data_IF_632873564442
#
_entry.id   IF_632873564442
#
_cell.length_a   1.000
_cell.length_b   1.000
_cell.length_c   1.000
_cell.angle_alpha   90.00
_cell.angle_beta   90.00
_cell.angle_gamma   90.00
#
_symmetry.space_group_name_H-M   'P 1'
#
loop_
_entity.id
_entity.type
_entity.pdbx_description
1 polymer ?
#
# COMPACT_ATOMS: atom_id res chain seq x y z
N UNK A 1 62.40 -8.68 -21.17
CA UNK A 1 63.53 -7.77 -21.71
C UNK A 1 62.74 -6.80 -22.48
N UNK A 2 62.94 -5.58 -21.95
CA UNK A 2 62.47 -4.42 -22.38
C UNK A 2 62.48 -3.80 -23.98
N UNK A 3 61.78 -3.39 -24.84
CA UNK A 3 62.07 -3.02 -26.26
C UNK A 3 63.00 -2.45 -26.54
N UNK A 4 63.60 -1.39 -26.04
CA UNK A 4 64.91 -0.94 -26.20
C UNK A 4 66.50 -1.44 -25.55
N UNK A 5 66.27 -2.87 -25.45
CA UNK A 5 66.99 -4.18 -25.21
C UNK A 5 67.31 -4.93 -26.17
N UNK A 6 65.65 -5.28 -26.66
CA UNK A 6 65.18 -6.29 -27.68
C UNK A 6 65.69 -5.37 -29.61
N UNK A 7 65.14 -4.60 -29.75
CA UNK A 7 65.98 -3.25 -30.77
C UNK A 7 67.38 -3.47 -30.62
N UNK A 8 68.23 -3.24 -29.31
CA UNK A 8 69.48 -3.25 -29.31
C UNK A 8 70.05 -3.97 -29.88
N UNK A 9 69.69 -5.20 -29.26
CA UNK A 9 69.73 -7.04 -29.38
C UNK A 9 70.08 -7.11 -31.21
N UNK A 10 68.73 -7.02 -31.70
CA UNK A 10 68.74 -7.29 -32.94
C UNK A 10 69.42 -6.15 -33.99
N UNK A 11 69.85 -5.12 -33.62
CA UNK A 11 71.12 -4.47 -34.32
C UNK A 11 72.49 -5.07 -33.92
N UNK A 12 72.75 -4.58 -32.68
CA UNK A 12 74.10 -5.38 -32.21
C UNK A 12 74.23 -7.02 -33.13
N UNK A 13 73.31 -8.29 -33.23
CA UNK A 13 73.52 -9.51 -33.65
C UNK A 13 73.38 -9.20 -35.57
N UNK A 14 72.91 -8.11 -35.72
CA UNK A 14 72.51 -7.76 -37.29
C UNK A 14 73.72 -7.39 -37.93
N UNK A 15 74.49 -6.48 -37.07
CA UNK A 15 76.28 -5.93 -37.33
C UNK A 15 76.93 -6.79 -36.84
N UNK A 16 77.06 -7.84 -35.86
CA UNK A 16 78.20 -8.34 -35.39
C UNK A 16 78.04 -10.25 -36.76
N UNK A 17 77.02 -9.95 -37.50
CA UNK A 17 76.30 -11.12 -38.20
C UNK A 17 77.23 -10.68 -39.55
N UNK A 18 76.90 -9.87 -40.01
CA UNK A 18 77.61 -8.25 -40.85
C UNK A 18 78.53 -8.48 -41.11
N UNK A 19 79.78 -8.28 -40.42
CA UNK A 19 81.21 -7.91 -39.99
C UNK A 19 81.27 -9.23 -39.76
N UNK A 20 81.26 -10.65 -39.22
CA UNK A 20 81.52 -11.90 -39.39
C UNK A 20 81.51 -12.30 -40.95
N UNK A 21 80.54 -12.19 -41.48
CA UNK A 21 80.20 -12.44 -42.76
C UNK A 21 80.88 -11.64 -43.70
N UNK A 22 81.32 -10.16 -43.55
CA UNK A 22 82.20 -9.81 -44.25
C UNK A 22 84.04 -10.35 -43.91
N UNK A 23 84.55 -10.36 -42.84
CA UNK A 23 85.46 -11.32 -42.64
C UNK A 23 86.04 -12.62 -43.45
N UNK A 24 85.01 -13.55 -43.62
CA UNK A 24 84.93 -15.05 -43.74
C UNK A 24 84.72 -14.50 -44.95
N UNK A 25 84.02 -13.61 -46.00
CA UNK A 25 83.86 -13.60 -47.44
C UNK A 25 85.34 -12.86 -48.25
N UNK A 26 86.27 -11.94 -47.05
CA UNK A 26 87.06 -11.09 -47.55
C UNK A 26 88.51 -12.30 -48.10
N UNK A 27 88.37 -13.25 -46.91
CA UNK A 27 89.41 -14.48 -46.72
C UNK A 27 89.45 -15.55 -47.78
N UNK A 28 88.24 -15.93 -48.20
CA UNK A 28 87.72 -16.88 -48.90
C UNK A 28 87.45 -16.72 -50.84
N UNK A 29 87.09 -15.54 -50.75
CA UNK A 29 86.41 -15.11 -51.99
C UNK A 29 87.43 -14.31 -52.65
N UNK A 30 88.43 -12.91 -52.18
CA UNK A 30 88.79 -12.21 -52.79
C UNK A 30 88.06 -11.14 -53.58
N UNK A 31 86.68 -10.63 -53.22
CA UNK A 31 86.07 -9.70 -53.10
C UNK A 31 86.29 -8.27 -52.95
N UNK A 32 85.83 -7.44 -54.12
CA UNK A 32 86.17 -6.00 -53.23
C UNK A 32 85.47 -5.72 -51.99
N UNK A 33 86.15 -4.98 -50.94
CA UNK A 33 86.00 -4.74 -49.25
C UNK A 33 84.38 -3.53 -49.69
N UNK A 34 84.81 -2.99 -50.55
CA UNK A 34 83.55 -2.27 -51.46
C UNK A 34 82.07 -2.56 -51.08
N UNK A 35 82.13 -4.06 -51.80
CA UNK A 35 80.86 -4.79 -52.66
C UNK A 35 80.09 -5.55 -51.13
N UNK A 36 81.05 -5.69 -50.12
CA UNK A 36 80.49 -6.52 -49.23
C UNK A 36 80.09 -5.54 -47.83
N UNK A 37 80.96 -4.33 -47.84
CA UNK A 37 79.91 -2.96 -47.36
C UNK A 37 78.87 -2.57 -47.53
N UNK A 38 78.77 -2.83 -48.81
CA UNK A 38 76.98 -2.93 -49.31
C UNK A 38 75.82 -3.93 -49.02
N UNK A 39 76.53 -4.90 -49.22
CA UNK A 39 75.56 -6.06 -48.63
C UNK A 39 75.10 -6.35 -47.37
N UNK A 40 76.18 -5.77 -46.52
CA UNK A 40 76.04 -5.74 -45.47
C UNK A 40 74.98 -4.53 -44.96
N UNK A 41 74.96 -3.49 -45.02
CA UNK A 41 74.53 -2.12 -45.20
C UNK A 41 72.72 -2.65 -45.41
N UNK A 42 72.72 -3.19 -46.99
CA UNK A 42 71.25 -3.81 -47.14
C UNK A 42 71.08 -4.88 -46.12
N UNK A 43 71.78 -5.77 -45.51
CA UNK A 43 71.00 -6.99 -44.71
C UNK A 43 70.46 -6.58 -42.97
N UNK A 44 71.43 -5.19 -42.80
CA UNK A 44 71.36 -4.62 -41.46
C UNK A 44 70.09 -3.70 -41.52
N UNK A 45 69.99 -2.83 -42.84
CA UNK A 45 68.63 -1.98 -42.97
C UNK A 45 67.64 -3.38 -43.12
N UNK A 46 67.60 -4.56 -44.15
CA UNK A 46 66.35 -5.19 -44.12
C UNK A 46 66.01 -5.86 -42.66
N UNK A 47 66.48 -6.28 -41.77
CA UNK A 47 66.85 -6.79 -40.44
C UNK A 47 66.10 -5.87 -39.48
N UNK A 48 66.61 -4.23 -39.94
CA UNK A 48 65.62 -3.51 -38.90
C UNK A 48 64.86 -3.31 -39.21
N UNK A 49 64.21 -2.75 -40.40
CA UNK A 49 62.72 -3.13 -40.87
C UNK A 49 62.11 -3.85 -40.71
N UNK A 50 62.40 -5.59 -40.41
CA UNK A 50 61.94 -6.49 -40.57
C UNK A 50 61.55 -6.49 -38.47
N UNK A 51 62.32 -5.87 -38.20
CA UNK A 51 61.99 -5.39 -36.37
C UNK A 51 61.43 -4.53 -36.25
N UNK A 52 61.34 -3.68 -36.75
CA UNK A 52 60.23 -2.37 -36.54
C UNK A 52 58.81 -2.65 -36.91
N UNK A 53 58.96 -3.78 -38.48
CA UNK A 53 57.48 -4.15 -38.82
C UNK A 53 56.79 -4.53 -37.38
N UNK A 54 57.68 -5.83 -37.17
CA UNK A 54 57.30 -6.96 -35.83
C UNK A 54 57.10 -6.29 -34.58
N UNK A 55 57.54 -5.02 -34.07
CA UNK A 55 57.32 -4.56 -32.81
C UNK A 55 55.96 -3.25 -33.18
N UNK A 56 55.86 -2.95 -34.89
CA UNK A 56 54.66 -2.36 -34.65
C UNK A 56 53.71 -3.02 -35.33
N UNK A 57 53.15 -4.41 -35.67
CA UNK A 57 52.70 -4.81 -35.53
C UNK A 57 52.12 -5.52 -34.22
N UNK A 58 52.68 -5.90 -33.51
CA UNK A 58 52.16 -5.64 -32.00
C UNK A 58 51.84 -4.29 -31.32
N UNK A 59 52.36 -3.43 -31.21
CA UNK A 59 51.24 -2.25 -30.84
C UNK A 59 50.18 -1.81 -31.14
N UNK A 60 50.06 -2.20 -32.83
CA UNK A 60 48.72 -2.04 -33.16
C UNK A 60 47.44 -2.70 -32.76
N UNK A 61 48.00 -3.89 -32.76
CA UNK A 61 46.64 -4.96 -31.85
C UNK A 61 46.67 -4.67 -30.61
N UNK A 62 47.77 -3.87 -30.03
CA UNK A 62 47.50 -3.35 -28.78
C UNK A 62 46.05 -2.22 -28.93
N UNK A 63 46.13 -1.42 -29.58
CA UNK A 63 45.78 -0.18 -29.77
C UNK A 63 44.64 -0.27 -30.76
N UNK A 64 44.37 -1.51 -31.21
CA UNK A 64 42.92 -1.68 -31.60
C UNK A 64 41.80 -2.20 -30.72
N UNK A 65 42.74 -2.69 -29.45
CA UNK A 65 41.74 -3.46 -28.28
C UNK A 65 41.74 -2.75 -27.63
N UNK A 66 42.29 -1.50 -27.52
CA UNK A 66 42.35 -0.32 -26.28
C UNK A 66 41.29 0.38 -27.36
N UNK A 67 41.02 0.84 -28.34
CA UNK A 67 39.68 1.58 -29.61
C UNK A 67 38.87 0.77 -29.46
N UNK A 68 38.19 -0.70 -29.75
CA UNK A 68 37.35 -1.40 -29.36
C UNK A 68 36.67 -1.60 -27.84
N UNK A 69 37.60 -1.37 -26.74
CA UNK A 69 37.20 -1.08 -25.15
C UNK A 69 36.42 -0.10 -25.05
N UNK A 70 37.18 1.68 -25.55
CA UNK A 70 36.67 2.71 -25.63
C UNK A 70 35.60 2.91 -26.56
N UNK A 71 34.88 2.13 -27.19
CA UNK A 71 33.92 2.23 -28.19
C UNK A 71 32.57 1.12 -27.03
N UNK A 72 33.50 0.45 -26.37
CA UNK A 72 32.31 0.43 -25.73
C UNK A 72 32.02 -1.71 -25.94
N UNK A 73 33.31 -2.45 -26.81
CA UNK A 73 33.03 -3.40 -26.54
C UNK A 73 33.88 -4.29 -26.04
N UNK A 74 32.98 -4.67 -24.88
CA UNK A 74 33.48 -5.37 -24.00
C UNK A 74 33.53 -7.31 -24.24
N UNK A 75 33.44 -7.38 -25.10
CA UNK A 75 33.46 -9.36 -25.84
C UNK A 75 34.78 -9.65 -24.78
N UNK A 76 34.37 -10.91 -24.34
CA UNK A 76 35.60 -11.59 -23.73
C UNK A 76 36.42 -12.13 -24.56
N UNK A 77 35.82 -12.20 -25.88
CA UNK A 77 37.20 -12.57 -27.56
C UNK A 77 38.60 -11.61 -27.35
N UNK A 78 37.91 -10.27 -27.39
CA UNK A 78 39.00 -9.36 -27.65
C UNK A 78 39.88 -9.03 -26.61
N UNK A 79 39.36 -9.69 -25.31
CA UNK A 79 40.46 -9.22 -24.26
C UNK A 79 41.18 -10.83 -23.85
N UNK A 80 40.46 -11.89 -24.19
CA UNK A 80 41.65 -13.13 -24.29
C UNK A 80 42.87 -12.91 -25.24
N UNK A 81 42.99 -12.27 -26.37
CA UNK A 81 44.09 -12.13 -27.67
C UNK A 81 44.91 -10.91 -27.06
N UNK A 82 44.67 -10.51 -25.45
CA UNK A 82 45.52 -9.79 -25.24
C UNK A 82 47.37 -10.52 -24.54
N UNK A 83 48.27 -10.38 -24.87
CA UNK A 83 49.60 -11.07 -24.51
C UNK A 83 49.74 -10.70 -22.90
N UNK A 84 48.71 -10.89 -21.98
CA UNK A 84 48.77 -10.66 -20.68
C UNK A 84 49.68 -11.20 -19.63
N UNK A 85 50.24 -12.46 -20.60
CA UNK A 85 51.53 -13.62 -20.03
C UNK A 85 52.76 -13.15 -19.90
N UNK A 86 53.41 -12.03 -21.21
CA UNK A 86 54.81 -11.66 -21.57
C UNK A 86 55.10 -10.96 -20.15
N UNK A 87 56.36 -10.99 -19.99
CA UNK A 87 57.21 -10.37 -19.13
C UNK A 87 57.48 -9.15 -19.71
N UNK A 88 57.41 -8.77 -20.81
CA UNK A 88 58.22 -7.18 -21.17
C UNK A 88 56.82 -6.24 -20.98
N UNK A 89 57.71 -4.93 -21.79
CA UNK A 89 56.93 -3.66 -21.95
C UNK A 89 55.17 -3.75 -22.28
N UNK A 90 55.05 -4.54 -23.46
CA UNK A 90 53.91 -5.28 -24.01
C UNK A 90 52.95 -6.41 -23.27
N UNK A 91 53.58 -7.03 -22.39
CA UNK A 91 53.13 -7.82 -21.35
C UNK A 91 52.05 -6.94 -20.43
N UNK A 92 53.14 -5.57 -19.80
CA UNK A 92 52.61 -4.72 -18.72
C UNK A 92 51.18 -4.13 -19.46
N UNK A 93 51.62 -3.08 -20.30
CA UNK A 93 50.40 -2.52 -21.19
C UNK A 93 49.24 -2.92 -21.13
N UNK A 94 49.23 -4.72 -21.78
CA UNK A 94 48.52 -5.25 -21.66
C UNK A 94 47.42 -6.02 -20.41
N UNK A 95 48.30 -5.86 -19.41
CA UNK A 95 47.72 -6.02 -18.54
C UNK A 95 47.02 -5.01 -17.91
N UNK A 96 47.73 -3.69 -18.13
CA UNK A 96 46.68 -2.42 -17.68
C UNK A 96 45.69 -2.56 -18.57
N UNK A 97 45.25 -2.31 -19.46
CA UNK A 97 44.67 -2.50 -20.45
C UNK A 97 43.59 -3.52 -19.93
N UNK A 98 43.62 -4.38 -19.67
CA UNK A 98 42.90 -5.84 -19.18
C UNK A 98 42.22 -5.04 -18.13
N UNK A 99 42.98 -4.80 -16.96
CA UNK A 99 42.44 -4.50 -15.46
C UNK A 99 41.84 -2.93 -15.66
N UNK A 100 41.84 -2.15 -16.72
CA UNK A 100 41.01 -0.81 -17.11
C UNK A 100 39.88 -1.54 -17.68
N UNK A 101 39.58 -2.09 -18.39
CA UNK A 101 38.72 -3.07 -19.02
C UNK A 101 37.79 -3.58 -17.62
N UNK A 102 38.37 -4.28 -16.74
CA UNK A 102 37.90 -5.35 -16.30
C UNK A 102 37.33 -4.06 -14.92
N UNK A 103 38.00 -3.65 -14.39
CA UNK A 103 37.27 -2.19 -13.47
C UNK A 103 36.46 -1.03 -13.94
N UNK A 104 36.46 -0.85 -15.42
CA UNK A 104 35.27 -0.21 -16.05
C UNK A 104 33.82 -1.14 -16.20
N UNK A 105 33.87 -2.74 -16.67
CA UNK A 105 32.90 -3.64 -16.60
C UNK A 105 32.44 -3.52 -15.13
N UNK A 106 33.19 -3.83 -14.43
CA UNK A 106 32.44 -3.74 -12.94
C UNK A 106 31.90 -2.47 -12.21
N UNK A 107 32.30 -1.00 -12.79
CA UNK A 107 31.72 0.10 -12.40
C UNK A 107 30.49 -0.01 -13.35
N UNK A 108 30.40 -0.33 -14.36
CA UNK A 108 28.98 -0.21 -15.44
C UNK A 108 27.79 -1.24 -14.51
N UNK A 109 27.90 -2.38 -14.15
CA UNK A 109 27.32 -3.41 -13.53
C UNK A 109 26.81 -2.93 -12.15
N UNK A 110 27.58 -2.09 -11.59
CA UNK A 110 27.53 -1.37 -10.49
C UNK A 110 26.50 -0.18 -10.69
N UNK A 111 26.76 0.49 -11.61
CA UNK A 111 25.37 1.61 -12.04
C UNK A 111 24.03 1.51 -12.12
N UNK A 112 24.39 -0.09 -13.20
CA UNK A 112 23.26 -0.70 -13.63
C UNK A 112 22.28 -1.49 -12.46
N UNK A 113 23.20 -2.04 -11.66
CA UNK A 113 22.51 -2.39 -10.32
C UNK A 113 22.40 -1.59 -9.48
N UNK A 114 22.70 -0.57 -8.97
CA UNK A 114 21.92 0.74 -8.11
C UNK A 114 20.48 0.99 -9.31
N UNK A 115 21.04 1.54 -10.02
CA UNK A 115 19.72 1.75 -10.92
C UNK A 115 18.33 1.04 -11.10
N UNK A 116 18.52 -0.29 -11.13
CA UNK A 116 17.54 -1.14 -10.82
C UNK A 116 17.14 -1.02 -9.07
N UNK A 117 18.24 -1.12 -8.41
CA UNK A 117 17.65 -1.06 -7.08
C UNK A 117 16.88 -0.12 -6.59
N UNK A 118 17.26 1.37 -6.89
CA UNK A 118 16.68 2.41 -7.05
C UNK A 118 14.68 2.66 -7.70
N UNK A 119 15.29 2.21 -8.64
CA UNK A 119 13.76 1.78 -9.46
C UNK A 119 12.83 1.05 -8.50
N UNK A 120 13.04 -0.12 -8.12
CA UNK A 120 12.44 -1.15 -7.45
C UNK A 120 12.05 -0.52 -5.48
N UNK A 121 12.84 0.16 -5.04
CA UNK A 121 12.95 0.68 -3.66
C UNK A 121 11.72 1.75 -4.07
N UNK A 122 11.65 2.83 -5.59
CA UNK A 122 10.62 4.02 -5.55
C UNK A 122 9.07 2.90 -6.10
N UNK A 123 9.33 1.75 -6.82
CA UNK A 123 8.16 1.08 -7.03
C UNK A 123 7.32 0.23 -6.00
N UNK A 124 7.86 -0.18 -4.79
CA UNK A 124 7.77 -0.38 -3.14
C UNK A 124 6.94 0.69 -2.13
N UNK A 125 7.53 1.82 -2.70
CA UNK A 125 6.68 3.11 -1.80
C UNK A 125 5.37 3.31 -2.03
N UNK A 126 4.83 2.99 -3.12
CA UNK A 126 3.43 3.22 -3.41
C UNK A 126 3.09 4.36 -3.61
N UNK A 127 4.15 4.99 -4.15
CA UNK A 127 3.84 6.05 -5.19
C UNK A 127 4.13 6.68 -6.35
N UNK A 128 3.59 6.70 -7.08
CA UNK A 128 3.45 7.04 -8.51
C UNK A 128 4.63 8.29 -8.90
N UNK A 129 5.72 8.44 -9.50
CA UNK A 129 6.18 9.09 -9.46
C UNK A 129 6.47 9.74 -11.01
N UNK A 130 6.52 10.57 -11.28
CA UNK A 130 7.18 11.28 -12.88
C UNK A 130 7.77 12.32 -12.61
N UNK A 131 9.04 12.17 -13.48
CA UNK A 131 10.00 13.42 -13.76
C UNK A 131 9.94 13.63 -15.34
N UNK A 132 9.83 15.12 -15.12
CA UNK A 132 9.66 15.84 -16.42
C UNK A 132 10.88 16.96 -16.60
N UNK A 133 11.04 17.33 -17.75
CA UNK A 133 11.92 18.25 -18.66
C UNK A 133 10.98 19.86 -17.80
N UNK A 134 11.79 20.35 -18.39
CA UNK A 134 11.12 22.33 -18.59
C UNK A 134 10.24 22.16 -19.44
N UNK A 135 9.87 21.69 -20.74
CA UNK A 135 9.21 21.69 -21.59
C UNK A 135 8.26 20.76 -21.33
N UNK A 136 7.73 19.69 -20.25
CA UNK A 136 7.43 18.98 -19.63
C UNK A 136 7.11 17.57 -20.46
N UNK A 137 8.68 17.31 -21.30
CA UNK A 137 8.50 15.94 -22.10
C UNK A 137 9.07 15.44 -20.31
N UNK A 138 8.22 13.81 -20.84
CA UNK A 138 8.55 12.59 -19.38
C UNK A 138 9.91 12.23 -19.87
N UNK A 139 11.25 12.41 -18.79
CA UNK A 139 11.81 12.01 -18.38
C UNK A 139 11.91 10.65 -17.97
N UNK A 140 11.36 10.63 -16.73
CA UNK A 140 11.16 9.27 -15.93
C UNK A 140 9.51 9.21 -15.48
N UNK A 141 8.95 7.97 -15.35
CA UNK A 141 8.12 7.67 -14.71
C UNK A 141 7.84 6.02 -14.00
N UNK A 142 7.50 6.01 -12.36
CA UNK A 142 8.21 4.50 -11.96
C UNK A 142 6.35 3.52 -12.29
N UNK A 143 6.24 2.50 -12.58
CA UNK A 143 4.85 1.56 -12.77
C UNK A 143 3.67 2.34 -12.01
N UNK A 144 4.18 2.51 -10.68
CA UNK A 144 2.86 3.14 -10.16
C UNK A 144 2.42 4.23 -10.15
N UNK A 145 2.79 5.29 -10.90
CA UNK A 145 2.53 6.10 -11.69
C UNK A 145 1.58 6.05 -12.43
N UNK A 146 1.53 4.99 -13.41
CA UNK A 146 0.37 4.53 -14.42
C UNK A 146 -0.66 3.40 -13.66
N UNK A 147 -0.52 2.81 -12.54
CA UNK A 147 -1.30 2.83 -11.57
C UNK A 147 -2.57 3.12 -10.97
N UNK A 148 -1.67 4.31 -10.57
CA UNK A 148 -2.66 4.83 -9.41
C UNK A 148 -3.45 5.96 -10.27
N UNK A 149 -2.54 6.45 -11.48
CA UNK A 149 -3.56 7.44 -12.44
C UNK A 149 -4.48 6.34 -13.51
N UNK A 150 -4.64 5.23 -13.00
CA UNK A 150 -5.10 4.28 -14.80
C UNK A 150 -4.82 4.36 -15.57
N UNK A 151 -3.90 4.78 -15.69
CA UNK A 151 -3.10 4.85 -17.59
C UNK A 151 -2.54 3.41 -17.82
N UNK A 152 -2.63 3.00 -19.23
CA UNK A 152 -2.31 1.91 -19.45
C UNK A 152 -1.09 1.74 -20.75
N UNK A 153 -1.22 2.99 -21.28
CA UNK A 153 0.42 3.48 -21.92
C UNK A 153 0.53 5.02 -21.62
N UNK A 154 1.82 4.85 -20.89
CA UNK A 154 2.60 6.24 -20.59
C UNK A 154 3.51 6.49 -21.93
N UNK A 155 2.67 7.94 -22.48
CA UNK A 155 3.38 8.41 -23.85
C UNK A 155 4.37 8.62 -23.68
N UNK A 156 5.33 8.24 -24.17
CA UNK A 156 7.04 8.59 -24.11
C UNK A 156 7.15 10.60 -24.02
N UNK A 157 5.74 11.23 -24.22
CA UNK A 157 5.98 12.87 -24.89
C UNK A 157 6.58 13.65 -23.98
N UNK A 158 4.88 14.06 -23.52
CA UNK A 158 4.71 15.43 -22.73
C UNK A 158 3.45 14.88 -21.38
N UNK A 159 3.94 15.39 -20.23
CA UNK A 159 3.09 15.69 -19.81
C UNK A 159 1.24 16.31 -19.97
N UNK A 160 1.48 17.25 -20.72
CA UNK A 160 0.09 17.50 -21.40
C UNK A 160 -1.07 16.91 -22.46
N UNK A 161 0.04 15.75 -22.58
CA UNK A 161 -0.86 14.34 -23.52
C UNK A 161 -1.49 13.20 -22.69
N UNK A 162 -1.19 13.45 -21.52
CA UNK A 162 -1.54 12.94 -20.80
C UNK A 162 -3.14 12.72 -20.18
N UNK A 163 -3.83 14.27 -21.07
CA UNK A 163 -5.27 14.60 -20.67
C UNK A 163 -5.94 14.72 -19.34
N UNK A 164 -5.07 14.79 -18.12
CA UNK A 164 -5.27 15.04 -17.18
C UNK A 164 -5.13 16.58 -16.19
N UNK A 165 -6.40 17.09 -16.38
CA UNK A 165 -6.03 18.65 -16.10
C UNK A 165 -5.52 19.35 -14.61
N UNK A 166 -5.61 18.49 -13.85
CA UNK A 166 -4.90 18.58 -12.32
C UNK A 166 -3.62 18.39 -12.57
N UNK A 167 -3.23 17.80 -13.24
CA UNK A 167 -1.35 17.53 -13.71
C UNK A 167 -0.94 19.18 -14.08
N UNK A 168 -2.00 19.29 -15.66
CA UNK A 168 -1.60 20.42 -16.16
C UNK A 168 -1.57 21.58 -15.37
N UNK A 169 -1.99 21.43 -14.58
CA UNK A 169 -2.39 23.04 -13.31
C UNK A 169 -1.35 23.11 -12.44
N UNK A 170 -0.71 21.91 -12.21
CA UNK A 170 0.47 21.60 -11.47
C UNK A 170 1.67 22.41 -12.09
N UNK A 171 1.41 21.55 -13.28
CA UNK A 171 2.61 21.98 -13.95
C UNK A 171 2.92 23.43 -13.86
N UNK A 172 1.66 24.48 -14.61
CA UNK A 172 1.61 25.72 -14.83
C UNK A 172 2.19 26.22 -13.36
N UNK A 173 1.34 25.70 -12.24
CA UNK A 173 1.50 26.11 -10.97
C UNK A 173 2.90 26.03 -10.30
N UNK A 174 3.67 25.59 -10.95
CA UNK A 174 5.02 24.78 -10.32
C UNK A 174 6.07 26.09 -10.81
N UNK A 175 5.88 26.38 -12.04
CA UNK A 175 6.83 27.83 -12.79
C UNK A 175 6.63 28.57 -12.18
N UNK A 176 6.33 29.12 -11.31
CA UNK A 176 5.82 30.41 -10.58
C UNK A 176 6.37 30.17 -9.18
N UNK A 177 5.66 29.46 -8.53
CA UNK A 177 5.73 28.76 -6.95
C UNK A 177 6.75 27.67 -6.85
N UNK A 178 7.62 27.48 -7.37
CA UNK A 178 8.37 26.02 -7.42
C UNK A 178 7.85 24.84 -6.54
N UNK A 179 7.30 25.04 -6.00
CA UNK A 179 5.96 23.76 -5.67
C UNK A 179 4.71 23.94 -5.63
N UNK A 180 3.49 22.79 -5.65
CA UNK A 180 1.82 22.89 -5.89
C UNK A 180 1.49 21.72 -5.60
N UNK A 181 0.73 21.72 -4.85
CA UNK A 181 -0.18 20.39 -4.24
C UNK A 181 -1.61 20.57 -5.21
N UNK A 182 -1.98 19.24 -5.34
CA UNK A 182 -3.49 19.32 -5.75
C UNK A 182 -4.37 18.18 -5.31
N UNK A 183 -5.67 17.81 -4.92
CA UNK A 183 -6.33 16.74 -4.74
C UNK A 183 -7.17 16.70 -5.94
N UNK A 184 -7.35 15.54 -6.55
CA UNK A 184 -7.95 15.27 -7.80
C UNK A 184 -8.65 14.06 -7.83
N UNK A 185 -10.08 13.90 -8.35
CA UNK A 185 -10.36 12.17 -8.68
C UNK A 185 -9.96 11.34 -9.92
N UNK A 186 -9.84 10.28 -10.08
CA UNK A 186 -9.18 9.48 -11.28
C UNK A 186 -10.43 8.63 -11.39
N UNK A 187 -11.60 8.28 -12.53
CA UNK A 187 -12.33 7.46 -12.98
C UNK A 187 -11.10 6.13 -12.99
N UNK A 188 -11.98 4.87 -12.34
CA UNK A 188 -11.20 3.81 -12.87
C UNK A 188 -12.45 2.66 -13.84
N UNK A 189 -11.88 1.88 -14.82
CA UNK A 189 -12.05 1.31 -15.57
C UNK A 189 -13.85 0.82 -15.08
N UNK A 190 -13.61 0.02 -13.27
CA UNK A 190 -15.06 -0.42 -12.97
C UNK A 190 -15.88 0.86 -12.68
N UNK A 191 -15.67 1.79 -12.66
CA UNK A 191 -16.23 3.28 -12.77
C UNK A 191 -16.33 3.83 -10.99
N UNK A 192 -15.55 3.18 -10.56
CA UNK A 192 -14.92 3.44 -9.05
C UNK A 192 -14.47 4.76 -9.05
N UNK A 193 -14.65 5.16 -8.27
CA UNK A 193 -13.66 6.44 -8.14
C UNK A 193 -12.39 6.55 -7.18
N UNK A 194 -10.97 7.00 -7.49
CA UNK A 194 -9.66 6.89 -6.75
C UNK A 194 -9.69 8.40 -6.35
N UNK A 195 -9.03 8.67 -5.70
CA UNK A 195 -8.96 10.06 -4.90
C UNK A 195 -7.56 10.30 -4.63
N UNK A 196 -6.68 11.43 -5.42
CA UNK A 196 -5.14 11.57 -5.76
C UNK A 196 -4.48 12.53 -5.02
N UNK A 197 -4.21 12.59 -4.30
CA UNK A 197 -3.08 13.71 -4.26
C UNK A 197 -1.47 13.87 -4.91
N UNK A 198 -1.39 14.86 -6.02
CA UNK A 198 -0.74 15.05 -6.56
C UNK A 198 0.04 16.15 -5.98
N UNK A 199 1.73 15.94 -5.78
CA UNK A 199 2.72 16.85 -5.29
C UNK A 199 3.67 17.48 -6.08
N UNK A 200 4.16 18.47 -6.98
CA UNK A 200 4.95 18.62 -8.04
C UNK A 200 5.62 19.92 -7.20
N UNK A 201 7.13 19.30 -7.56
CA UNK A 201 7.86 20.28 -6.82
C UNK A 201 9.41 20.61 -8.50
N UNK A 202 10.13 21.54 -8.19
CA UNK A 202 11.08 21.78 -9.01
C UNK A 202 12.14 21.61 -8.52
N UNK A 203 13.35 20.61 -9.15
CA UNK A 203 14.88 20.75 -8.62
C UNK A 203 15.22 21.25 -8.93
N UNK A 204 16.54 21.48 -7.45
CA UNK A 204 16.82 22.56 -7.48
C UNK A 204 18.48 22.88 -8.15
N UNK A 205 18.44 21.34 -8.28
CA UNK A 205 19.87 20.76 -8.91
C UNK A 205 19.57 20.67 -10.76
N UNK A 206 19.02 19.88 -11.13
CA UNK A 206 18.22 19.70 -12.32
C UNK A 206 17.59 20.20 -13.12
N UNK A 207 16.47 21.52 -12.16
CA UNK A 207 15.68 21.87 -12.24
C UNK A 207 14.57 21.39 -13.60
N UNK A 208 14.69 20.19 -13.36
CA UNK A 208 13.48 19.35 -13.90
C UNK A 208 12.51 19.01 -12.76
N UNK A 209 11.04 19.05 -13.12
CA UNK A 209 9.74 18.87 -12.39
C UNK A 209 9.63 17.38 -11.60
N UNK A 210 10.07 17.33 -11.07
CA UNK A 210 9.28 16.09 -10.50
C UNK A 210 7.73 15.95 -9.19
N UNK A 211 6.74 15.03 -10.12
CA UNK A 211 5.62 14.68 -9.89
C UNK A 211 5.47 14.11 -8.81
N UNK A 212 5.00 13.67 -7.89
CA UNK A 212 4.89 12.51 -6.54
C UNK A 212 3.01 12.32 -6.74
N UNK A 213 2.39 11.56 -7.34
CA UNK A 213 1.06 11.29 -6.54
C UNK A 213 0.82 9.98 -5.68
N UNK A 214 0.08 10.32 -4.94
CA UNK A 214 -0.31 9.41 -3.49
C UNK A 214 -1.96 9.15 -3.88
N UNK A 215 -2.20 7.83 -3.41
CA UNK A 215 -3.58 7.43 -3.57
C UNK A 215 -4.02 7.56 -2.41
N UNK A 216 -5.21 8.35 -1.88
CA UNK A 216 -5.35 9.03 -0.65
C UNK A 216 -7.08 8.57 -0.28
N UNK A 217 -7.43 7.49 -1.03
CA UNK A 217 -9.07 7.41 -1.00
C UNK A 217 -9.24 6.97 -0.29
N UNK A 218 -8.71 6.33 0.73
CA UNK A 218 -8.76 5.52 2.15
C UNK A 218 -8.59 6.41 3.40
N UNK A 219 -7.80 7.45 2.79
CA UNK A 219 -7.74 9.00 3.77
C UNK A 219 -9.18 9.72 3.36
N UNK A 220 -9.16 9.66 2.46
CA UNK A 220 -10.95 10.63 2.24
C UNK A 220 -11.60 9.71 2.61
N UNK A 221 -11.79 8.16 2.41
CA UNK A 221 -13.14 7.70 3.29
C UNK A 221 -13.28 8.03 4.82
N UNK A 222 -12.00 8.18 5.43
CA UNK A 222 -12.13 7.44 6.72
C UNK A 222 -12.01 8.85 7.38
N UNK A 223 -11.87 9.96 6.52
CA UNK A 223 -11.88 11.68 6.86
C UNK A 223 -13.91 12.00 6.54
N UNK A 224 -14.09 11.42 5.43
CA UNK A 224 -15.60 11.80 5.16
C UNK A 224 -16.50 10.82 6.59
N UNK A 225 -15.85 9.47 6.96
CA UNK A 225 -16.95 8.68 7.95
C UNK A 225 -16.84 9.47 9.27
N UNK A 226 -15.71 9.66 9.35
CA UNK A 226 -15.63 10.97 10.67
C UNK A 226 -15.97 12.46 10.48
N UNK A 227 -16.40 12.90 9.49
CA UNK A 227 -17.06 13.80 9.24
C UNK A 227 -18.38 13.78 9.56
N UNK A 228 -19.72 12.71 8.92
CA UNK A 228 -20.56 12.11 8.53
C UNK A 228 -20.88 11.79 10.57
N UNK A 229 -19.81 11.20 10.98
CA UNK A 229 -20.29 10.54 12.37
C UNK A 229 -20.49 12.23 13.42
N UNK A 230 -19.56 12.88 12.87
CA UNK A 230 -19.59 14.31 14.16
C UNK A 230 -21.10 14.77 13.88
N UNK A 231 -21.56 15.38 12.62
CA UNK A 231 -22.45 15.55 12.20
C UNK A 231 -23.78 15.10 12.82
N UNK A 232 -23.39 13.93 12.34
CA UNK A 232 -24.45 12.63 13.04
C UNK A 232 -24.87 12.63 14.44
N UNK A 233 -23.96 12.88 15.18
CA UNK A 233 -24.09 12.87 16.89
C UNK A 233 -24.55 14.32 17.38
N UNK A 234 -23.81 15.42 16.33
CA UNK A 234 -24.22 16.36 16.73
C UNK A 234 -26.06 17.03 16.65
N UNK A 235 -26.37 16.06 15.13
CA UNK A 235 -28.45 16.18 15.01
C UNK A 235 -29.10 15.36 16.23
N UNK A 236 -28.51 14.14 16.37
CA UNK A 236 -28.69 13.08 17.62
C UNK A 236 -28.84 13.56 18.83
N UNK A 237 -27.67 14.49 19.51
CA UNK A 237 -27.64 14.97 20.61
C UNK A 237 -28.42 15.89 20.85
N UNK A 238 -28.65 17.02 19.66
CA UNK A 238 -29.68 18.26 19.93
C UNK A 238 -31.08 18.03 20.01
N UNK A 239 -31.45 17.06 19.66
CA UNK A 239 -33.21 16.89 19.50
C UNK A 239 -33.49 16.83 20.80
N UNK A 240 -33.26 15.54 21.74
CA UNK A 240 -33.14 15.41 23.23
C UNK A 240 -33.16 16.82 23.80
N UNK A 241 -31.97 17.21 23.95
CA UNK A 241 -31.99 18.52 24.28
C UNK A 241 -32.92 19.53 24.28
N UNK A 242 -33.14 19.73 23.36
CA UNK A 242 -34.42 20.66 22.65
C UNK A 242 -35.78 20.27 23.32
N UNK A 243 -35.61 19.45 23.02
CA UNK A 243 -36.89 18.60 23.79
C UNK A 243 -37.24 18.90 25.73
N UNK A 244 -36.09 18.40 26.15
CA UNK A 244 -36.11 18.98 27.26
C UNK A 244 -35.92 20.24 28.24
N UNK A 245 -35.33 20.96 26.95
CA UNK A 245 -35.83 22.50 27.06
C UNK A 245 -36.78 22.87 26.97
N UNK A 246 -37.43 22.42 25.98
CA UNK A 246 -38.70 22.86 25.70
C UNK A 246 -39.81 22.75 26.53
N UNK A 247 -40.25 21.50 27.26
CA UNK A 247 -40.97 20.86 28.26
C UNK A 247 -40.63 21.54 29.64
N UNK A 248 -39.21 22.02 29.92
CA UNK A 248 -38.79 22.48 31.09
C UNK A 248 -39.34 23.95 31.08
N UNK A 249 -39.30 24.74 29.99
CA UNK A 249 -40.37 25.98 29.47
C UNK A 249 -41.43 25.86 29.88
N UNK A 250 -42.31 25.50 29.11
CA UNK A 250 -43.31 25.16 29.48
C UNK A 250 -44.05 24.76 30.55
N UNK A 251 -43.19 24.23 31.37
CA UNK A 251 -43.38 24.18 33.19
C UNK A 251 -43.07 25.09 33.65
N UNK A 252 -42.41 26.19 33.49
CA UNK A 252 -42.08 27.45 33.76
C UNK A 252 -42.92 27.89 33.46
N UNK A 253 -43.87 27.92 32.46
CA UNK A 253 -44.78 29.07 31.61
C UNK A 253 -45.61 28.85 32.21
N UNK A 254 -46.29 27.74 33.28
CA UNK A 254 -47.27 27.93 33.91
C UNK A 254 -48.51 26.33 34.19
N UNK A 255 -47.13 25.22 33.16
CA UNK A 255 -47.67 24.08 33.24
C UNK A 255 -47.55 23.07 34.56
N UNK A 256 -46.75 24.13 35.80
CA UNK A 256 -46.62 23.28 36.64
C UNK A 256 -48.50 23.45 37.91
N UNK A 257 -49.19 24.14 37.40
CA UNK A 257 -50.46 24.00 38.15
C UNK A 257 -51.06 23.41 37.42
N UNK A 258 -51.59 22.86 36.64
CA UNK A 258 -51.86 21.12 36.43
C UNK A 258 -51.03 20.16 36.53
N UNK A 259 -51.52 19.84 37.50
CA UNK A 259 -50.74 18.22 38.12
C UNK A 259 -50.34 17.43 36.83
N UNK A 260 -51.54 16.69 36.00
CA UNK A 260 -51.58 15.86 34.96
C UNK A 260 -50.40 16.58 33.95
N UNK A 261 -50.61 17.60 33.33
CA UNK A 261 -49.58 18.50 32.30
C UNK A 261 -48.46 18.30 33.03
N UNK A 262 -48.38 18.86 34.02
CA UNK A 262 -47.11 18.90 35.00
C UNK A 262 -46.55 17.58 34.84
N UNK A 263 -47.05 16.24 35.19
CA UNK A 263 -46.55 14.67 35.02
C UNK A 263 -46.39 14.67 33.91
N UNK A 264 -46.79 15.00 32.82
CA UNK A 264 -46.68 14.42 31.61
C UNK A 264 -45.21 15.19 30.92
N UNK A 265 -44.72 16.24 31.46
CA UNK A 265 -43.49 17.02 30.87
C UNK A 265 -42.46 16.67 31.39
N UNK A 266 -42.65 16.65 32.66
CA UNK A 266 -41.35 15.77 33.69
C UNK A 266 -41.41 14.56 33.38
N UNK A 267 -42.46 13.90 33.06
CA UNK A 267 -42.05 12.30 32.13
C UNK A 267 -40.85 12.51 30.75
N UNK A 268 -41.59 13.69 30.42
CA UNK A 268 -41.00 13.70 29.07
C UNK A 268 -39.32 14.34 28.66
N UNK A 269 -39.24 15.34 30.07
CA UNK A 269 -37.88 15.23 30.42
C UNK A 269 -37.09 14.38 30.80
N UNK A 270 -37.46 12.97 32.08
CA UNK A 270 -36.70 11.85 31.98
C UNK A 270 -36.76 11.45 31.23
N UNK A 271 -37.53 10.88 30.65
CA UNK A 271 -37.14 10.13 29.19
C UNK A 271 -36.57 10.49 28.36
N UNK A 272 -35.88 11.96 27.81
CA UNK A 272 -35.28 12.01 27.00
C UNK A 272 -33.62 12.58 27.54
N UNK A 273 -33.71 13.18 29.04
CA UNK A 273 -32.26 12.28 29.95
C UNK A 273 -32.03 11.42 29.60
N UNK A 274 -32.74 10.15 30.24
CA UNK A 274 -32.36 9.00 29.84
C UNK A 274 -31.53 8.26 28.49
N UNK A 275 -32.78 8.55 27.63
CA UNK A 275 -32.28 8.81 26.19
C UNK A 275 -30.49 9.01 25.82
N UNK A 276 -30.85 10.19 26.22
CA UNK A 276 -29.20 10.94 26.51
C UNK A 276 -27.71 10.35 26.81
N UNK A 277 -28.27 9.95 28.30
CA UNK A 277 -27.43 9.18 28.97
C UNK A 277 -26.59 7.52 28.21
N UNK A 278 -27.98 7.06 27.78
CA UNK A 278 -27.55 6.19 27.17
C UNK A 278 -26.60 6.35 25.66
N UNK A 279 -27.28 7.18 24.70
CA UNK A 279 -26.10 7.71 23.89
C UNK A 279 -25.55 7.58 24.19
N UNK A 280 -24.64 8.47 25.32
CA UNK A 280 -23.46 8.76 26.08
C UNK A 280 -22.39 7.56 26.04
N UNK A 281 -23.18 7.08 26.64
CA UNK A 281 -22.06 5.34 27.44
C UNK A 281 -22.27 4.82 26.19
N UNK A 282 -22.97 4.69 25.21
CA UNK A 282 -23.01 4.31 23.99
C UNK A 282 -21.72 4.76 22.94
N UNK A 283 -21.96 5.89 23.11
CA UNK A 283 -20.48 6.80 22.47
C UNK A 283 -19.23 6.35 23.39
N UNK A 284 -19.09 6.18 24.46
CA UNK A 284 -18.05 5.75 25.38
C UNK A 284 -17.24 4.31 24.90
N UNK A 285 -18.61 3.64 25.02
CA UNK A 285 -18.18 2.49 24.63
C UNK A 285 -17.37 1.72 23.14
N UNK A 286 -18.27 2.45 22.42
CA UNK A 286 -17.67 2.42 20.64
C UNK A 286 -16.25 3.11 20.82
N UNK A 287 -16.17 4.63 21.41
CA UNK A 287 -14.88 4.87 21.71
C UNK A 287 -13.49 3.87 22.16
N UNK A 288 -14.43 3.09 23.03
CA UNK A 288 -12.92 2.59 23.89
C UNK A 288 -12.75 1.46 23.05
N UNK A 289 -13.60 0.56 22.29
CA UNK A 289 -13.44 -0.30 21.48
C UNK A 289 -12.93 -0.22 19.88
N UNK A 290 -12.83 0.86 19.29
CA UNK A 290 -11.98 1.48 18.24
C UNK A 290 -11.05 1.89 18.73
N UNK A 291 -10.43 2.39 19.89
CA UNK A 291 -9.04 2.63 20.54
C UNK A 291 -8.24 1.38 20.86
N UNK A 292 -8.79 0.37 20.88
CA UNK A 292 -8.36 -0.64 21.48
C UNK A 292 -8.11 -0.80 23.13
N UNK A 293 -8.92 0.26 23.56
CA UNK A 293 -9.00 0.42 25.22
C UNK A 293 -9.39 -0.63 26.10
N UNK A 294 -10.83 -1.33 25.14
CA UNK A 294 -11.58 -2.22 25.85
C UNK A 294 -10.68 -3.60 26.11
N UNK A 295 -10.40 -3.80 27.27
CA UNK A 295 -9.84 -4.96 28.25
C UNK A 295 -10.88 -5.75 28.47
N UNK A 296 -11.35 -6.77 27.63
CA UNK A 296 -12.32 -8.34 27.55
C UNK A 296 -11.53 -9.28 28.83
N UNK A 297 -12.33 -9.57 29.52
CA UNK A 297 -12.09 -10.74 30.68
C UNK A 297 -12.45 -12.08 30.06
N UNK A 298 -11.59 -12.02 29.25
CA UNK A 298 -12.36 -13.42 28.21
C UNK A 298 -12.05 -14.59 29.18
N UNK A 299 -13.72 -14.91 29.87
CA UNK A 299 -13.75 -16.59 30.40
C UNK A 299 -14.32 -17.75 29.39
N UNK A 300 -14.57 -18.75 29.96
CA UNK A 300 -15.57 -19.82 29.59
C UNK A 300 -17.17 -19.61 30.69
N UNK A 301 -17.50 -19.60 29.75
CA UNK A 301 -19.14 -19.96 29.82
C UNK A 301 -20.10 -20.69 29.04
N UNK A 302 -20.59 -21.24 30.19
CA UNK A 302 -21.87 -21.87 29.65
C UNK A 302 -23.32 -20.85 28.56
N UNK A 303 -23.37 -21.21 27.16
CA UNK A 303 -24.00 -20.01 27.02
C UNK A 303 -25.66 -20.37 26.57
N UNK A 304 -25.62 -22.00 27.14
CA UNK A 304 -27.19 -22.05 27.81
C UNK A 304 -27.77 -21.81 28.96
N UNK A 305 -27.14 -22.00 29.37
CA UNK A 305 -26.96 -21.43 31.46
C UNK A 305 -27.14 -19.51 31.19
N UNK A 306 -26.30 -18.99 30.50
CA UNK A 306 -26.00 -17.40 30.53
C UNK A 306 -27.70 -17.39 29.32
N UNK A 307 -27.73 -17.79 28.26
CA UNK A 307 -29.33 -17.66 27.51
C UNK A 307 -30.69 -17.93 28.85
N UNK A 308 -30.78 -18.59 29.21
CA UNK A 308 -31.97 -19.03 30.35
C UNK A 308 -31.85 -18.10 31.25
N UNK A 309 -30.67 -17.54 31.82
CA UNK A 309 -30.81 -16.44 33.27
C UNK A 309 -30.97 -15.54 32.41
N UNK A 310 -30.83 -14.71 31.04
CA UNK A 310 -30.57 -13.53 30.60
C UNK A 310 -32.62 -13.44 29.94
N UNK A 311 -32.97 -14.53 29.41
CA UNK A 311 -34.60 -14.79 29.05
C UNK A 311 -35.39 -13.99 30.33
N UNK A 312 -34.79 -15.40 31.69
CA UNK A 312 -35.43 -14.86 32.89
C UNK A 312 -34.92 -13.69 33.79
N UNK A 313 -34.54 -12.97 33.02
CA UNK A 313 -34.58 -11.52 33.84
C UNK A 313 -35.37 -10.38 32.55
N UNK A 314 -35.60 -10.87 31.81
CA UNK A 314 -37.02 -10.05 30.88
C UNK A 314 -38.34 -10.33 30.83
N UNK A 315 -38.55 -11.15 31.62
CA UNK A 315 -39.58 -11.87 31.90
C UNK A 315 -40.83 -10.56 32.15
N UNK A 316 -40.04 -9.52 32.99
CA UNK A 316 -41.13 -7.97 33.41
C UNK A 316 -41.41 -7.18 31.77
N UNK A 317 -40.35 -7.40 30.83
CA UNK A 317 -40.35 -6.63 29.92
C UNK A 317 -41.04 -7.27 28.51
N UNK A 318 -41.01 -9.32 28.60
CA UNK A 318 -42.08 -9.79 27.49
C UNK A 318 -43.41 -9.93 28.02
N UNK A 319 -43.76 -9.53 29.40
CA UNK A 319 -45.13 -9.30 29.92
C UNK A 319 -45.65 -7.72 29.70
N UNK A 320 -45.27 -7.09 29.72
CA UNK A 320 -45.36 -5.49 29.58
C UNK A 320 -45.99 -5.49 27.78
N UNK A 321 -44.70 -6.43 27.11
CA UNK A 321 -45.36 -5.56 25.56
C UNK A 321 -46.10 -6.84 24.85
N UNK A 322 -46.55 -8.54 25.60
CA UNK A 322 -47.09 -9.36 25.21
C UNK A 322 -46.39 -9.83 24.28
N UNK A 323 -44.84 -10.06 24.34
CA UNK A 323 -43.86 -10.84 23.44
C UNK A 323 -43.36 -12.36 23.82
N UNK A 324 -43.70 -13.20 23.54
CA UNK A 324 -42.73 -14.59 23.90
C UNK A 324 -41.34 -14.27 23.57
N UNK A 325 -40.55 -15.23 24.32
CA UNK A 325 -38.97 -15.35 24.16
C UNK A 325 -39.18 -16.90 23.62
N UNK A 326 -38.40 -17.16 22.93
CA UNK A 326 -38.57 -18.75 22.55
C UNK A 326 -37.08 -19.20 22.89
N UNK A 327 -36.11 -20.50 23.18
CA UNK A 327 -34.97 -20.20 23.01
C UNK A 327 -34.85 -22.16 22.74
N UNK A 328 -34.46 -22.16 21.73
CA UNK A 328 -33.81 -23.50 20.95
C UNK A 328 -32.01 -23.79 21.11
N UNK A 329 -31.82 -24.68 22.00
CA UNK A 329 -30.82 -24.71 22.23
C UNK A 329 -30.20 -25.89 21.22
N UNK A 330 -28.42 -25.59 20.83
CA UNK A 330 -28.02 -26.90 19.89
C UNK A 330 -26.61 -27.45 21.09
N UNK A 331 -26.56 -28.38 20.28
CA UNK A 331 -25.62 -29.51 21.99
C UNK A 331 -23.91 -28.73 22.01
N UNK A 332 -23.58 -28.83 22.99
CA UNK A 332 -22.25 -28.58 23.46
C UNK A 332 -22.24 -26.97 23.05
N UNK A 333 -22.93 -26.05 23.80
CA UNK A 333 -22.75 -24.53 23.71
C UNK A 333 -21.65 -23.37 24.61
N UNK A 334 -20.17 -24.61 24.75
CA UNK A 334 -19.52 -23.50 25.96
C UNK A 334 -18.60 -22.71 24.74
N UNK A 335 -18.34 -21.59 25.26
CA UNK A 335 -17.53 -20.28 24.10
C UNK A 335 -16.51 -19.73 24.95
N UNK A 336 -15.78 -19.20 24.40
CA UNK A 336 -14.55 -17.81 25.06
C UNK A 336 -15.30 -17.06 24.82
N UNK A 337 -16.01 -16.05 25.96
CA UNK A 337 -16.13 -14.34 25.70
C UNK A 337 -15.89 -13.72 27.04
N UNK A 338 -16.20 -12.58 26.92
CA UNK A 338 -16.52 -11.63 27.66
C UNK A 338 -17.84 -11.14 28.14
N UNK A 339 -18.28 -11.72 29.31
CA UNK A 339 -19.58 -12.05 30.18
C UNK A 339 -20.06 -10.42 29.41
N UNK A 340 -19.53 -9.02 29.97
CA UNK A 340 -20.40 -8.29 29.89
C UNK A 340 -20.40 -7.67 28.33
N UNK A 341 -19.54 -7.85 27.45
CA UNK A 341 -19.45 -7.68 26.02
C UNK A 341 -20.78 -8.66 25.11
N UNK A 342 -20.62 -9.78 25.93
CA UNK A 342 -21.78 -10.74 25.31
C UNK A 342 -23.52 -10.24 26.17
N UNK A 343 -23.73 -9.73 27.38
CA UNK A 343 -25.23 -9.10 27.76
C UNK A 343 -25.03 -8.15 26.97
N UNK A 344 -23.97 -6.80 26.87
CA UNK A 344 -24.63 -5.94 25.87
C UNK A 344 -24.59 -6.50 24.71
N UNK A 345 -23.98 -7.42 23.49
CA UNK A 345 -24.59 -7.99 22.40
C UNK A 345 -26.35 -8.17 22.30
N UNK A 346 -26.19 -8.91 23.64
CA UNK A 346 -27.89 -9.74 23.13
C UNK A 346 -28.58 -8.43 23.91
N UNK A 347 -28.15 -7.73 24.64
CA UNK A 347 -29.34 -6.32 25.33
C UNK A 347 -29.56 -6.02 23.75
N UNK A 348 -29.09 -5.34 23.19
CA UNK A 348 -28.97 -4.46 21.91
C UNK A 348 -29.40 -5.65 20.62
N UNK A 349 -29.58 -6.80 20.69
CA UNK A 349 -30.39 -7.33 19.31
C UNK A 349 -31.59 -7.63 19.96
N UNK A 350 -31.90 -8.26 21.29
CA UNK A 350 -33.22 -8.38 21.90
C UNK A 350 -34.22 -6.74 21.78
N UNK A 351 -33.62 -5.86 22.36
CA UNK A 351 -33.86 -4.49 22.44
C UNK A 351 -34.18 -4.13 20.69
N UNK A 352 -33.54 -4.52 19.76
CA UNK A 352 -33.90 -3.82 18.67
C UNK A 352 -35.27 -5.11 18.33
N UNK A 353 -35.10 -6.40 18.60
CA UNK A 353 -36.34 -7.47 18.31
C UNK A 353 -37.59 -6.76 18.77
N UNK A 354 -37.68 -6.68 20.39
CA UNK A 354 -38.51 -5.28 21.05
C UNK A 354 -39.06 -4.36 20.06
N UNK A 355 -38.29 -3.73 19.76
CA UNK A 355 -38.89 -2.62 19.18
C UNK A 355 -39.27 -2.73 17.51
N UNK A 356 -39.50 -3.17 17.03
CA UNK A 356 -40.24 -3.91 15.39
C UNK A 356 -40.69 -4.68 15.47
N UNK A 357 -41.09 -5.73 16.68
CA UNK A 357 -41.70 -6.45 16.97
C UNK A 357 -43.38 -6.48 17.04
N UNK A 358 -44.62 -6.95 16.53
CA UNK A 358 -46.02 -6.36 17.29
C UNK A 358 -46.43 -6.92 18.81
N UNK A 359 -47.24 -6.65 19.08
CA UNK A 359 -47.65 -7.16 19.93
C UNK A 359 -48.39 -8.27 19.70
N UNK A 360 -48.66 -9.78 21.39
CA UNK A 360 -48.81 -11.12 20.66
C UNK A 360 -47.65 -11.63 19.52
N UNK A 361 -46.76 -11.60 19.37
CA UNK A 361 -45.37 -11.78 18.35
C UNK A 361 -44.79 -12.63 19.30
N UNK A 362 -43.75 -12.99 18.47
CA UNK A 362 -42.87 -14.28 19.64
C UNK A 362 -41.23 -13.72 18.92
N UNK A 363 -40.44 -13.91 19.37
CA UNK A 363 -38.73 -13.78 19.72
C UNK A 363 -37.76 -14.65 19.69
N UNK A 364 -37.89 -15.70 18.60
CA UNK A 364 -36.49 -17.16 18.91
C UNK A 364 -34.89 -17.09 19.19
N UNK A 365 -34.80 -17.40 20.07
CA UNK A 365 -33.05 -17.39 19.83
C UNK A 365 -32.90 -19.03 19.44
N UNK A 366 -32.18 -18.83 18.83
CA UNK A 366 -31.46 -20.02 18.21
C UNK A 366 -30.01 -20.21 18.65
N UNK A 367 -29.43 -21.33 18.31
CA UNK A 367 -27.87 -21.60 18.52
C UNK A 367 -27.56 -22.70 18.00
N UNK A 368 -26.70 -22.67 16.74
CA UNK A 368 -25.64 -23.76 15.74
C UNK A 368 -23.99 -23.60 15.59
N UNK A 369 -23.62 -24.37 16.01
CA UNK A 369 -22.24 -24.99 15.56
C UNK A 369 -21.99 -24.76 14.09
N UNK A 370 -21.33 -23.91 14.15
CA UNK A 370 -20.53 -23.84 12.75
C UNK A 370 -19.09 -23.83 12.68
N UNK A 371 -18.34 -24.76 11.88
CA UNK A 371 -16.80 -25.53 12.64
C UNK A 371 -16.11 -25.04 13.91
N UNK A 372 -15.14 -23.82 14.05
CA UNK A 372 -14.69 -23.59 15.48
C UNK A 372 -15.33 -22.95 15.96
N UNK A 373 -16.75 -22.36 15.63
CA UNK A 373 -17.58 -21.05 16.47
C UNK A 373 -19.40 -21.89 16.49
N UNK A 374 -19.48 -21.00 17.63
CA UNK A 374 -21.24 -21.14 17.85
C UNK A 374 -21.79 -19.54 16.91
N UNK A 375 -22.50 -20.05 16.28
CA UNK A 375 -23.75 -19.48 15.58
C UNK A 375 -24.58 -18.66 16.59
N UNK A 376 -25.21 -17.46 17.04
CA UNK A 376 -26.56 -17.28 18.15
C UNK A 376 -27.49 -16.52 17.16
N UNK A 377 -28.42 -16.82 16.97
CA UNK A 377 -29.71 -16.41 16.12
C UNK A 377 -30.02 -15.75 16.88
N UNK A 378 -30.77 -14.49 16.71
CA UNK A 378 -32.49 -13.58 17.25
C UNK A 378 -33.30 -13.45 16.16
N UNK A 379 -34.00 -14.36 16.15
CA UNK A 379 -35.00 -14.07 14.87
C UNK A 379 -36.52 -13.56 15.45
N UNK A 380 -36.73 -12.43 14.82
CA UNK A 380 -37.96 -11.36 15.32
C UNK A 380 -39.38 -11.31 13.85
N UNK A 381 -40.68 -11.25 14.32
CA UNK A 381 -41.20 -10.97 13.12
C UNK A 381 -41.99 -9.80 13.11
N UNK A 382 -40.82 -8.95 13.14
CA UNK A 382 -41.72 -7.70 12.80
C UNK A 382 -41.45 -7.25 11.05
N UNK A 383 -41.05 -6.12 10.58
CA UNK A 383 -41.20 -5.33 9.31
C UNK A 383 -40.01 -6.23 8.66
N UNK A 384 -39.18 -6.75 9.09
CA UNK A 384 -37.84 -6.87 7.94
C UNK A 384 -37.19 -5.71 7.91
N UNK A 385 -35.90 -6.20 7.11
CA UNK A 385 -35.25 -5.20 6.78
C UNK A 385 -34.82 -5.61 5.20
N UNK A 386 -34.74 -4.36 3.96
CA UNK A 386 -34.95 -4.09 2.63
C UNK A 386 -33.60 -5.08 2.28
N UNK A 387 -32.98 -5.86 1.38
CA UNK A 387 -31.42 -6.07 1.35
C UNK A 387 -30.77 -4.36 0.87
N UNK A 388 -31.21 -3.55 0.27
CA UNK A 388 -30.23 -2.45 0.30
C UNK A 388 -29.91 -2.06 1.41
N UNK A 389 -30.50 -2.24 2.21
CA UNK A 389 -30.33 -1.57 4.04
C UNK A 389 -29.22 -2.08 4.26
N UNK A 390 -29.76 -3.74 4.56
CA UNK A 390 -28.50 -5.01 5.29
C UNK A 390 -27.15 -4.69 5.27
N UNK A 391 -27.00 -3.91 4.27
CA UNK A 391 -25.39 -3.55 4.56
C UNK A 391 -24.79 -2.30 4.91
N UNK A 392 -25.72 -1.58 5.41
CA UNK A 392 -25.80 -0.23 5.78
C UNK A 392 -25.79 -0.37 7.66
N UNK A 393 -27.04 -1.39 7.84
CA UNK A 393 -27.65 -1.14 9.21
C UNK A 393 -26.58 -1.53 10.58
N UNK A 394 -25.50 -2.43 10.43
CA UNK A 394 -24.26 -2.17 11.11
C UNK A 394 -23.37 -1.10 11.08
N UNK A 395 -23.60 0.06 10.11
CA UNK A 395 -23.01 1.18 10.44
C UNK A 395 -23.12 2.52 10.93
N UNK A 396 -22.80 3.25 11.80
CA UNK A 396 -22.99 4.23 13.05
C UNK A 396 -24.10 4.74 12.49
N UNK A 397 -25.12 5.41 13.47
CA UNK A 397 -26.37 6.27 13.14
C UNK A 397 -27.22 6.13 12.32
N UNK A 398 -26.60 4.59 11.39
CA UNK A 398 -28.16 4.60 9.96
C UNK A 398 -29.19 3.66 11.37
N UNK A 399 -30.04 3.98 10.27
CA UNK A 399 -31.19 4.07 10.51
C UNK A 399 -32.31 4.13 9.00
N UNK A 400 -32.80 2.49 8.95
CA UNK A 400 -33.74 2.45 7.71
C UNK A 400 -34.91 3.69 7.76
N UNK A 401 -35.47 4.02 6.37
CA UNK A 401 -36.33 4.69 6.22
C UNK A 401 -37.42 4.74 7.09
N UNK A 402 -38.10 3.37 7.26
CA UNK A 402 -39.39 2.91 7.75
C UNK A 402 -39.10 3.30 9.30
N UNK A 403 -37.65 3.14 10.21
CA UNK A 403 -37.03 3.33 11.38
C UNK A 403 -36.87 4.76 11.98
N UNK A 404 -36.92 5.43 10.39
CA UNK A 404 -37.06 7.11 10.79
C UNK A 404 -38.08 8.13 11.02
N UNK A 405 -39.30 6.85 9.78
CA UNK A 405 -40.69 7.40 10.45
C UNK A 405 -41.41 6.89 11.76
N UNK A 406 -41.01 5.78 12.28
CA UNK A 406 -41.45 5.22 13.14
C UNK A 406 -41.06 6.18 14.69
N UNK A 407 -42.28 6.27 15.56
CA UNK A 407 -41.92 6.94 16.88
C UNK A 407 -40.79 5.77 17.74
N UNK A 408 -40.29 4.78 17.06
CA UNK A 408 -39.51 4.25 18.26
C UNK A 408 -38.11 4.92 17.76
N UNK A 409 -37.41 5.82 18.64
CA UNK A 409 -36.44 6.30 18.91
C UNK A 409 -35.26 5.84 19.26
N UNK A 410 -34.64 4.93 18.18
CA UNK A 410 -32.93 4.81 18.63
C UNK A 410 -31.66 5.53 18.16
N UNK A 411 -30.72 5.13 19.00
CA UNK A 411 -29.63 5.98 18.62
C UNK A 411 -29.00 5.61 17.16
N UNK A 412 -29.09 4.24 16.71
CA UNK A 412 -28.55 3.71 15.42
C UNK A 412 -27.17 3.66 15.93
N UNK A 413 -26.82 3.70 17.02
CA UNK A 413 -25.51 2.93 17.65
C UNK A 413 -25.15 1.51 18.19
N UNK A 414 -26.36 1.33 18.03
CA UNK A 414 -26.34 -0.45 19.16
C UNK A 414 -26.12 -1.57 18.30
N UNK A 415 -26.41 -1.95 16.43
CA UNK A 415 -25.83 -2.74 15.51
C UNK A 415 -24.48 -2.54 15.79
N UNK A 416 -23.92 -1.39 15.74
CA UNK A 416 -22.34 -0.61 15.46
C UNK A 416 -21.79 -1.36 16.68
N UNK A 417 -22.40 -1.11 17.85
CA UNK A 417 -21.74 -1.98 18.96
C UNK A 417 -21.49 -3.07 18.87
N UNK A 418 -22.85 -4.05 18.46
CA UNK A 418 -22.81 -5.70 18.37
C UNK A 418 -21.31 -5.93 17.35
N UNK A 419 -21.57 -5.41 16.22
CA UNK A 419 -20.28 -5.62 15.25
C UNK A 419 -19.00 -5.45 15.78
N UNK A 420 -19.11 -4.31 16.62
CA UNK A 420 -17.54 -3.97 17.26
C UNK A 420 -17.39 -4.98 17.90
N UNK A 421 -18.14 -5.67 18.94
CA UNK A 421 -17.96 -6.66 20.11
C UNK A 421 -18.00 -7.70 19.77
N UNK A 422 -18.50 -8.12 18.88
CA UNK A 422 -18.37 -9.33 18.33
C UNK A 422 -16.85 -9.85 17.42
N UNK A 423 -16.28 -8.91 16.72
CA UNK A 423 -15.00 -8.73 15.82
C UNK A 423 -14.05 -8.26 17.51
N UNK A 424 -14.18 -7.90 18.51
CA UNK A 424 -13.22 -8.33 19.41
C UNK A 424 -13.52 -9.14 20.13
N UNK A 425 -14.23 -10.02 19.72
CA UNK A 425 -14.43 -11.74 20.40
C UNK A 425 -14.15 -12.70 19.68
N UNK A 426 -13.35 -12.08 18.05
CA UNK A 426 -13.06 -12.78 17.26
C UNK A 426 -14.14 -13.54 16.52
N UNK A 427 -15.54 -13.30 16.54
CA UNK A 427 -16.72 -13.25 16.46
C UNK A 427 -17.12 -12.85 14.84
N UNK A 428 -17.94 -13.13 13.93
CA UNK A 428 -18.78 -12.13 13.18
C UNK A 428 -20.17 -11.43 13.12
N UNK A 429 -20.96 -10.39 12.80
CA UNK A 429 -22.08 -10.25 12.82
C UNK A 429 -23.07 -10.67 11.54
N UNK A 430 -24.34 -10.92 11.23
CA UNK A 430 -24.78 -10.25 10.31
C UNK A 430 -26.34 -10.52 10.45
N UNK A 431 -27.10 -10.50 9.04
CA UNK A 431 -28.65 -10.27 9.12
C UNK A 431 -29.09 -11.08 8.04
N UNK A 432 -30.09 -12.04 8.09
CA UNK A 432 -30.83 -12.65 7.30
C UNK A 432 -32.41 -12.47 7.30
N UNK A 433 -33.20 -12.58 6.31
CA UNK A 433 -34.93 -12.16 6.07
C UNK A 433 -35.78 -13.77 6.65
N UNK A 434 -36.66 -13.50 7.37
CA UNK A 434 -37.37 -14.15 7.67
C UNK A 434 -38.29 -14.35 7.48
N UNK A 435 -38.96 -15.75 6.62
CA UNK A 435 -40.12 -15.51 6.07
C UNK A 435 -41.30 -16.20 7.16
N UNK A 436 -42.36 -15.77 6.92
CA UNK A 436 -42.88 -14.79 6.16
C UNK A 436 -42.47 -13.19 5.79
N UNK A 437 -42.10 -12.56 6.96
CA UNK A 437 -41.90 -11.49 7.63
C UNK A 437 -41.37 -11.46 8.68
N UNK A 438 -40.13 -10.58 8.81
CA UNK A 438 -39.35 -10.62 10.20
C UNK A 438 -37.24 -10.52 9.66
N UNK A 439 -36.50 -10.19 10.69
CA UNK A 439 -35.35 -10.20 10.18
C UNK A 439 -34.79 -11.83 11.33
N UNK A 440 -33.41 -11.84 10.89
CA UNK A 440 -32.96 -12.55 11.72
C UNK A 440 -31.18 -12.26 12.17
N UNK A 441 -30.79 -11.50 12.81
CA UNK A 441 -29.88 -11.12 13.31
C UNK A 441 -28.92 -11.96 14.26
N UNK A 442 -27.64 -11.98 13.46
CA UNK A 442 -26.83 -13.53 13.93
C UNK A 442 -25.53 -12.63 14.65
N UNK A 443 -24.67 -13.44 15.26
CA UNK A 443 -23.59 -13.44 15.69
C UNK A 443 -22.96 -14.72 16.39
N UNK A 444 -21.37 -14.82 16.02
CA UNK A 444 -20.77 -15.82 16.14
C UNK A 444 -19.72 -15.73 17.06
N UNK A 445 -19.14 -16.70 17.88
CA UNK A 445 -18.38 -16.46 18.98
C UNK A 445 -18.00 -17.70 18.78
N UNK A 446 -16.13 -17.61 19.27
CA UNK A 446 -15.25 -19.18 19.13
C UNK A 446 -15.87 -20.18 20.39
N UNK A 447 -15.67 -21.31 19.67
CA UNK A 447 -16.05 -22.17 20.61
C UNK A 447 -15.09 -22.38 21.57
N UNK A 448 -15.57 -22.79 22.83
CA UNK A 448 -14.47 -23.28 24.12
C UNK A 448 -14.38 -25.10 23.62
N UNK A 449 -13.34 -25.67 23.27
CA UNK A 449 -12.96 -27.19 23.13
C UNK A 449 -13.50 -27.59 24.67
N UNK A 450 -14.19 -28.67 24.57
CA UNK A 450 -14.48 -29.52 25.76
C UNK A 450 -13.51 -29.94 26.68
#
# INVERSE_FOLDING_TARGET
MGIRYRIFLIIFLSLTISLSLIYVITDILGLSILLLIFVSFIVSIAATVSAINFLYSDMQDLADIAANIAEGDYKKGNLKALPTERIDDYGSVARSISQISEDLKNQIKMIAKQRDQFGSVLDDLGEGILVTNKNGDVVFANEQFSIILNIQDLPSKNIKSLNFPALNYLFKRVESKKRADIEFEVELDDKSTRWVLGSMNQSKTTKEFILVVHDITQLRQLNSMRRDFISNLSHELRTPVSVIRANSETLLDGALENKKDAKSFAKAILHNSERLSSMVSDLIDLSRIEYGDLKLNIQKIDLDHFINEFISSMKSLTKKKDIEIIYEPSKNNWIKADLQALERIMNNLIDNAFKYSEKGSSITISTEQANNHIKVMIADTGSGVSDEDKVYIFDRFYRTASARASDNKGSGLGLAIVKNLANSLDGEVGIESRKPNGSIFWFTLPLEKA
#
